data_IF_312647859565
#
_entry.id   IF_312647859565
#
_cell.length_a   1.000
_cell.length_b   1.000
_cell.length_c   1.000
_cell.angle_alpha   90.00
_cell.angle_beta   90.00
_cell.angle_gamma   90.00
#
_symmetry.space_group_name_H-M   'P 1'
#
loop_
_entity.id
_entity.type
_entity.pdbx_description
1 polymer ?
#
# COMPACT_ATOMS: atom_id res chain seq x y z
N UNK A 1 14.46 9.00 16.98
CA UNK A 1 13.18 8.73 17.33
C UNK A 1 12.03 8.49 16.02
N UNK A 2 12.02 7.15 15.39
CA UNK A 2 11.55 6.89 13.67
C UNK A 2 10.35 7.37 13.93
N UNK A 3 9.96 7.83 12.93
CA UNK A 3 8.77 8.60 12.50
C UNK A 3 8.00 7.05 11.86
N UNK A 4 7.07 6.08 11.93
CA UNK A 4 6.58 5.07 11.80
C UNK A 4 4.96 5.89 11.23
N UNK A 5 4.92 7.08 10.04
CA UNK A 5 3.81 7.18 9.92
C UNK A 5 3.95 7.39 8.16
N UNK A 6 4.04 5.83 8.07
CA UNK A 6 3.61 5.02 6.57
C UNK A 6 2.87 3.66 6.72
N UNK A 7 2.04 3.44 7.21
CA UNK A 7 1.28 2.72 7.43
C UNK A 7 -0.80 2.81 6.92
N UNK A 8 -0.87 1.87 6.72
CA UNK A 8 -2.07 1.76 6.61
C UNK A 8 -3.18 2.64 6.92
N UNK A 9 -3.62 3.86 6.58
CA UNK A 9 -4.00 5.14 7.30
C UNK A 9 -5.77 4.55 8.27
N UNK A 10 -5.37 4.58 9.30
CA UNK A 10 -6.53 3.98 9.74
C UNK A 10 -7.31 5.71 10.36
N UNK A 11 -8.93 5.35 9.51
CA UNK A 11 -9.06 7.23 9.90
C UNK A 11 -10.56 6.71 10.43
N UNK A 12 -10.49 8.08 11.14
CA UNK A 12 -12.33 7.98 11.09
C UNK A 12 -13.38 8.09 10.02
N UNK A 13 -14.50 8.19 10.13
CA UNK A 13 -15.14 8.69 8.75
C UNK A 13 -15.03 9.67 8.14
N UNK A 14 -15.04 10.92 9.21
CA UNK A 14 -15.47 12.24 8.80
C UNK A 14 -13.73 12.45 8.43
N UNK A 15 -12.71 12.20 8.24
CA UNK A 15 -11.22 12.19 8.31
C UNK A 15 -10.44 11.59 6.67
N UNK A 16 -11.27 11.17 5.96
CA UNK A 16 -11.11 10.44 4.74
C UNK A 16 -10.70 11.15 4.05
N UNK A 17 -11.22 12.50 3.62
CA UNK A 17 -11.10 13.22 2.45
C UNK A 17 -10.08 14.40 2.71
N UNK A 18 -9.72 14.74 4.03
CA UNK A 18 -8.33 15.12 4.79
C UNK A 18 -6.92 14.15 4.37
N UNK A 19 -7.25 13.02 4.29
CA UNK A 19 -5.63 12.34 4.22
C UNK A 19 -5.49 11.79 2.88
N UNK A 20 -6.68 11.67 1.91
CA UNK A 20 -6.54 12.15 0.45
C UNK A 20 -5.88 13.40 -0.09
N UNK A 21 -6.40 14.37 0.44
CA UNK A 21 -5.61 15.59 -0.15
C UNK A 21 -4.29 15.50 0.35
N UNK A 22 -4.13 15.13 1.57
CA UNK A 22 -2.51 15.17 2.06
C UNK A 22 -1.90 14.66 1.16
N UNK A 23 -2.10 13.13 0.79
CA UNK A 23 -1.22 12.89 -0.04
C UNK A 23 -1.56 13.29 -1.26
N UNK A 24 -2.17 13.42 -2.05
CA UNK A 24 -2.36 14.33 -3.16
C UNK A 24 -1.35 16.11 -3.04
N UNK A 25 -1.55 16.62 -2.25
CA UNK A 25 -0.89 18.00 -1.86
C UNK A 25 0.97 17.15 -2.05
N UNK A 26 1.46 15.96 -1.00
CA UNK A 26 2.58 15.82 -0.84
C UNK A 26 3.11 15.59 -2.43
N UNK A 27 2.35 14.32 -3.19
CA UNK A 27 2.94 13.92 -4.41
C UNK A 27 3.03 14.87 -5.27
N UNK A 28 2.26 16.04 -5.42
CA UNK A 28 2.46 17.66 -6.00
C UNK A 28 3.57 18.04 -5.76
N UNK A 29 3.97 18.46 -4.80
CA UNK A 29 5.11 19.05 -3.96
C UNK A 29 6.63 18.43 -4.30
N UNK A 30 6.51 16.39 -4.17
CA UNK A 30 7.92 15.98 -5.03
C UNK A 30 7.62 15.82 -6.71
N UNK A 31 6.73 16.38 -7.32
CA UNK A 31 6.38 16.10 -9.19
C UNK A 31 6.08 14.42 -8.82
N UNK A 32 5.89 14.01 -8.26
CA UNK A 32 5.62 12.33 -8.19
C UNK A 32 4.10 12.13 -8.07
N UNK A 33 3.94 11.03 -9.03
CA UNK A 33 2.05 10.88 -9.09
C UNK A 33 1.70 10.16 -7.88
N UNK A 34 0.56 9.89 -7.45
CA UNK A 34 -0.48 9.60 -6.15
C UNK A 34 -0.17 8.30 -7.03
N UNK A 35 0.24 7.58 -6.27
CA UNK A 35 0.50 5.84 -6.32
C UNK A 35 -0.79 5.25 -5.23
N UNK A 36 -1.76 4.36 -5.89
CA UNK A 36 -2.53 3.87 -5.08
C UNK A 36 -1.94 3.12 -3.78
N UNK A 37 -3.44 3.68 -3.07
CA UNK A 37 -3.38 3.36 -1.57
C UNK A 37 -4.62 2.59 -0.89
N UNK A 38 -4.27 2.02 0.79
CA UNK A 38 -5.47 1.51 1.27
C UNK A 38 -5.58 2.46 2.66
N UNK A 39 -7.08 2.59 2.78
CA UNK A 39 -7.52 3.46 3.79
C UNK A 39 -8.37 2.62 4.64
N UNK A 40 -7.99 2.58 5.87
CA UNK A 40 -8.87 1.06 7.14
C UNK A 40 -9.76 2.91 7.37
N UNK A 41 -11.31 2.45 7.24
CA UNK A 41 -11.65 3.21 8.34
C UNK A 41 -12.66 2.69 9.67
N UNK A 42 -12.79 3.12 10.78
CA UNK A 42 -13.56 2.12 11.90
C UNK A 42 -13.24 3.80 13.12
N UNK A 43 -13.78 3.46 14.12
CA UNK A 43 -13.95 4.03 15.65
C UNK A 43 -12.69 3.68 16.13
N UNK A 44 -11.93 2.59 16.31
CA UNK A 44 -10.91 2.05 16.20
C UNK A 44 -10.35 0.80 15.60
N UNK A 45 -9.25 0.43 15.63
CA UNK A 45 -8.38 -0.70 15.20
C UNK A 45 -9.04 -2.37 15.44
N UNK A 46 -9.48 -2.23 16.91
CA UNK A 46 -10.59 -3.57 17.13
C UNK A 46 -12.48 -3.28 16.14
N UNK A 47 -12.52 -2.41 15.85
CA UNK A 47 -13.69 -1.63 15.03
C UNK A 47 -13.89 -1.33 13.93
N UNK A 48 -13.38 -1.98 13.27
CA UNK A 48 -13.18 -1.62 11.43
C UNK A 48 -14.87 -1.52 11.45
N UNK A 49 -14.65 -0.60 10.50
CA UNK A 49 -16.13 -0.48 9.65
C UNK A 49 -15.95 -0.76 8.22
N UNK A 50 -14.93 0.10 7.44
CA UNK A 50 -14.89 -0.42 5.96
C UNK A 50 -13.30 -0.24 5.40
N UNK A 51 -13.12 -1.07 4.47
CA UNK A 51 -11.80 -0.55 3.93
C UNK A 51 -12.35 -0.06 2.47
N UNK A 52 -11.20 1.16 1.82
CA UNK A 52 -11.23 1.73 0.65
C UNK A 52 -10.05 1.54 0.04
N UNK A 53 -9.60 0.81 -1.56
CA UNK A 53 -8.76 1.13 -2.18
C UNK A 53 -8.66 2.69 -3.25
N UNK A 54 -7.87 3.38 -3.10
CA UNK A 54 -7.65 4.65 -3.20
C UNK A 54 -7.12 4.94 -4.99
N UNK A 55 -7.46 4.79 -5.70
CA UNK A 55 -6.79 5.11 -7.21
C UNK A 55 -7.48 6.18 -8.17
N UNK A 56 -6.17 7.66 -7.87
CA UNK A 56 -6.66 8.82 -8.34
C UNK A 56 -7.89 9.38 -7.84
N UNK A 57 -9.51 9.67 -8.49
CA UNK A 57 -10.45 9.81 -7.33
C UNK A 57 -11.46 8.77 -7.41
N UNK A 58 -10.81 7.42 -7.60
CA UNK A 58 -11.84 6.37 -7.76
C UNK A 58 -11.80 5.66 -6.08
N UNK A 59 -12.69 5.34 -5.16
CA UNK A 59 -13.01 4.61 -4.20
C UNK A 59 -13.59 3.24 -4.74
N UNK A 60 -12.28 2.41 -4.33
CA UNK A 60 -12.92 0.52 -4.21
C UNK A 60 -13.50 -0.19 -2.09
N UNK A 61 -14.75 0.55 -2.24
CA UNK A 61 -15.06 -0.05 -0.94
C UNK A 61 -15.11 -1.75 -1.02
N UNK A 62 -14.30 -2.40 0.20
CA UNK A 62 -14.09 -3.89 -0.09
C UNK A 62 -14.41 -4.27 1.80
N UNK A 63 -14.97 -5.68 1.64
CA UNK A 63 -14.93 -6.09 3.35
C UNK A 63 -14.34 -6.60 4.21
N UNK A 64 -13.16 -6.69 3.61
CA UNK A 64 -11.89 -7.13 4.57
C UNK A 64 -10.55 -6.64 3.94
N UNK A 65 -9.48 -6.27 4.83
CA UNK A 65 -7.95 -6.19 4.66
C UNK A 65 -7.30 -6.75 3.80
N UNK A 66 -7.46 -8.30 3.53
CA UNK A 66 -6.57 -8.92 2.51
C UNK A 66 -7.21 -8.86 1.11
N UNK A 67 -8.49 -8.67 1.00
CA UNK A 67 -8.68 -8.23 -0.25
C UNK A 67 -8.31 -7.03 -0.43
N UNK A 68 -8.47 -5.57 0.60
CA UNK A 68 -7.85 -4.39 -0.43
C UNK A 68 -6.56 -4.52 -0.72
N UNK A 69 -5.33 -5.36 0.34
CA UNK A 69 -4.17 -5.86 -0.09
C UNK A 69 -4.34 -6.65 -1.79
N UNK A 70 -5.13 -7.44 -2.00
CA UNK A 70 -5.35 -8.20 -2.86
C UNK A 70 -5.63 -7.09 -4.54
N UNK A 71 -6.42 -6.58 -3.65
CA UNK A 71 -7.10 -5.44 -5.18
C UNK A 71 -5.92 -4.21 -5.33
N UNK A 72 -5.67 -3.67 -4.30
CA UNK A 72 -4.16 -2.66 -4.76
C UNK A 72 -3.20 -3.91 -5.33
N UNK A 73 -2.62 -4.24 -4.67
CA UNK A 73 -1.69 -5.23 -5.80
C UNK A 73 -1.54 -5.28 -7.29
N UNK A 74 -3.29 -5.78 -7.39
CA UNK A 74 -3.58 -5.92 -8.89
C UNK A 74 -3.83 -4.63 -9.58
N UNK A 75 -3.85 -3.75 -9.01
CA UNK A 75 -3.98 -2.67 -9.76
C UNK A 75 -2.80 -2.03 -10.30
N UNK A 76 -1.81 -1.89 -8.69
CA UNK A 76 -0.13 -1.39 -9.54
C UNK A 76 0.25 -2.24 -10.46
N UNK A 77 -0.05 -3.92 -10.43
CA UNK A 77 0.34 -4.37 -11.96
C UNK A 77 -0.38 -4.13 -13.13
N UNK A 78 -1.76 -4.16 -13.04
CA UNK A 78 -2.79 -3.64 -14.24
C UNK A 78 -2.33 -2.07 -14.52
N UNK A 79 -2.31 -1.38 -14.11
CA UNK A 79 -1.45 0.07 -14.62
C UNK A 79 0.05 0.61 -14.31
N UNK A 80 0.57 -0.78 -14.48
CA UNK A 80 2.21 -0.36 -14.54
C UNK A 80 2.64 0.98 -13.73
N UNK A 81 2.06 1.07 -12.25
CA UNK A 81 2.46 1.87 -11.06
C UNK A 81 3.66 1.42 -10.38
N UNK A 82 4.15 2.57 -9.93
CA UNK A 82 5.32 2.06 -9.00
C UNK A 82 4.86 2.03 -7.94
N UNK A 83 5.31 1.20 -7.16
CA UNK A 83 4.71 1.12 -5.69
C UNK A 83 5.69 2.61 -4.79
N UNK A 84 4.52 2.57 -3.34
CA UNK A 84 5.07 3.83 -3.32
C UNK A 84 6.35 3.56 -2.13
N UNK A 85 7.25 4.67 -2.16
CA UNK A 85 8.96 4.62 -1.72
C UNK A 85 8.90 3.99 -0.41
N UNK A 86 7.86 4.88 0.49
CA UNK A 86 8.19 4.66 1.60
C UNK A 86 7.56 2.92 2.24
N UNK A 87 7.04 2.08 1.01
CA UNK A 87 6.73 0.91 1.44
C UNK A 87 6.70 -0.14 0.59
N UNK A 88 7.72 0.44 -0.57
CA UNK A 88 8.35 -0.50 -1.50
C UNK A 88 9.00 -2.17 -1.74
N UNK A 89 9.40 -1.75 -0.65
CA UNK A 89 9.97 -3.02 0.00
C UNK A 89 9.18 -4.11 0.25
N UNK A 90 7.85 -3.68 0.94
CA UNK A 90 6.71 -4.65 1.18
C UNK A 90 5.95 -4.89 -0.04
N UNK A 91 5.45 -4.36 -0.47
CA UNK A 91 5.19 -4.20 -2.08
C UNK A 91 6.21 -5.15 -3.24
N UNK A 92 7.18 -5.06 -2.99
CA UNK A 92 8.05 -6.20 -3.65
C UNK A 92 8.04 -6.96 -2.39
N UNK A 93 8.08 -7.83 -1.51
CA UNK A 93 7.81 -8.95 -1.13
C UNK A 93 6.67 -9.61 -1.43
N UNK A 94 5.27 -8.70 -1.39
CA UNK A 94 4.33 -9.41 -1.74
C UNK A 94 4.45 -9.96 -3.49
N UNK A 95 4.86 -9.17 -3.98
CA UNK A 95 4.68 -9.65 -5.51
C UNK A 95 5.31 -10.81 -5.89
N UNK A 96 7.21 -10.82 -5.23
CA UNK A 96 8.24 -12.21 -5.38
C UNK A 96 7.60 -13.06 -4.46
N UNK A 97 7.22 -13.16 -3.33
CA UNK A 97 6.81 -14.35 -2.79
C UNK A 97 5.05 -15.09 -2.42
N UNK A 98 4.47 -13.48 -2.01
CA UNK A 98 3.04 -13.82 -1.56
C UNK A 98 2.72 -14.47 -3.52
N UNK A 99 2.46 -13.35 -4.13
CA UNK A 99 2.08 -13.27 -5.94
C UNK A 99 2.73 -14.53 -6.63
N UNK A 100 4.31 -14.82 -6.50
CA UNK A 100 4.85 -15.14 -6.88
C UNK A 100 5.48 -14.45 -8.50
N UNK A 101 5.68 -13.17 -8.58
CA UNK A 101 5.49 -12.23 -9.79
C UNK A 101 6.78 -11.70 -9.63
N UNK A 102 7.36 -11.66 -11.12
CA UNK A 102 8.23 -11.00 -11.19
C UNK A 102 8.85 -10.21 -12.83
N UNK A 103 9.22 -9.13 -12.76
CA UNK A 103 9.19 -7.73 -13.83
C UNK A 103 10.50 -7.78 -14.17
N UNK A 104 10.68 -7.27 -14.94
CA UNK A 104 12.20 -6.63 -15.79
C UNK A 104 12.62 -5.65 -14.78
N UNK A 105 11.53 -4.98 -14.34
CA UNK A 105 11.76 -3.73 -13.51
C UNK A 105 11.70 -3.71 -12.27
N UNK A 106 12.03 -5.17 -11.36
CA UNK A 106 11.94 -5.06 -10.27
C UNK A 106 13.37 -5.00 -9.89
N UNK A 107 13.26 -3.73 -8.65
CA UNK A 107 14.28 -3.22 -7.85
C UNK A 107 14.60 -4.59 -7.02
N UNK A 108 16.24 -4.56 -7.41
CA UNK A 108 16.74 -5.18 -6.28
C UNK A 108 17.06 -4.78 -4.62
N UNK A 109 15.88 -4.91 -3.37
CA UNK A 109 15.98 -4.79 -2.26
C UNK A 109 16.51 -5.65 -1.55
N UNK A 110 18.03 -5.69 -0.77
CA UNK A 110 18.80 -6.62 -0.13
C UNK A 110 18.10 -7.28 0.88
N UNK A 111 17.14 -6.27 1.84
CA UNK A 111 16.45 -6.84 2.75
C UNK A 111 15.22 -8.16 2.38
N UNK A 112 14.58 -7.61 1.46
CA UNK A 112 13.96 -8.25 0.80
C UNK A 112 14.53 -10.14 0.51
N UNK A 113 15.51 -9.95 -0.10
CA UNK A 113 16.27 -11.28 -0.16
C UNK A 113 16.51 -12.11 1.23
N UNK A 114 17.24 -10.66 1.63
CA UNK A 114 17.54 -11.41 3.02
C UNK A 114 17.02 -12.30 4.15
N UNK A 115 15.36 -11.85 3.83
CA UNK A 115 14.16 -12.20 4.47
C UNK A 115 14.07 -13.76 4.15
N UNK A 116 13.84 -13.53 2.74
CA UNK A 116 13.63 -15.13 2.14
C UNK A 116 14.55 -15.96 2.31
N UNK A 117 15.70 -15.98 2.50
CA UNK A 117 16.98 -16.61 2.90
C UNK A 117 16.65 -17.10 4.28
N UNK A 118 15.62 -16.63 4.97
CA UNK A 118 15.42 -17.32 6.70
C UNK A 118 14.19 -17.71 6.56
N UNK A 119 13.36 -17.65 5.69
CA UNK A 119 12.13 -18.08 6.07
C UNK A 119 12.40 -19.46 4.72
N UNK A 120 13.30 -19.63 4.25
CA UNK A 120 13.57 -21.40 3.17
C UNK A 120 14.25 -21.74 4.20
N UNK A 121 14.79 -21.39 5.32
CA UNK A 121 15.84 -22.34 6.56
C UNK A 121 14.99 -22.53 7.77
N UNK A 122 13.44 -22.03 7.26
CA UNK A 122 12.59 -22.18 8.80
C UNK A 122 12.03 -23.33 8.84
#
# INVERSE_FOLDING_TARGET
MFHIKNKICFKTPGNIEEEIKQKRTKAFQFKQTVQPFIIIVGTSLREIERYYVIVGDVFYKLDNILKAIDICFKIFMVLDAEYPTECEQVWLFFQQYIYQQRTENDKVIKSVIEFHEKIDKA
#
